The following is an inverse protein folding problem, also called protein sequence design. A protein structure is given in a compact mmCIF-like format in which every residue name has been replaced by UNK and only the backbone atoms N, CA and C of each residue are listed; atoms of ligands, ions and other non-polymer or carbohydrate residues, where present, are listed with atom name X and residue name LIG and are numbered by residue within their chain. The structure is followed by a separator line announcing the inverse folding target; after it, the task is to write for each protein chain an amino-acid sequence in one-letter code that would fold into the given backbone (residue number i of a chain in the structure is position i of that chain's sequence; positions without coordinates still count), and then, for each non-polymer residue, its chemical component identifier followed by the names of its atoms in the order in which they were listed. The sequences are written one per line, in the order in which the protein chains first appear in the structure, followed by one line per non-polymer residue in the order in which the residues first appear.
data_IF_097136216641
#
_entry.id   IF_097136216641
#
_cell.length_a   1.000
_cell.length_b   1.000
_cell.length_c   1.000
_cell.angle_alpha   90.00
_cell.angle_beta   90.00
_cell.angle_gamma   90.00
#
_symmetry.space_group_name_H-M   'P 1'
#
loop_
_entity.id
_entity.type
_entity.pdbx_description
1 polymer ?
#
# COMPACT_ATOMS: atom_id res chain seq x y z
N UNK A 1 38.33 21.88 4.20
CA UNK A 1 38.13 20.18 3.50
C UNK A 1 38.58 19.19 3.69
N UNK A 2 37.72 17.85 4.17
CA UNK A 2 38.77 16.74 4.57
C UNK A 2 39.09 15.99 3.17
N UNK A 3 40.01 15.40 3.51
CA UNK A 3 40.40 14.22 1.88
C UNK A 3 38.61 13.67 1.20
N UNK A 4 37.89 12.70 2.34
CA UNK A 4 37.32 12.49 2.33
C UNK A 4 35.70 13.11 1.28
N UNK A 5 35.94 13.88 2.57
CA UNK A 5 34.81 15.28 1.57
C UNK A 5 35.56 15.87 0.23
N UNK A 6 36.46 15.88 0.04
CA UNK A 6 37.03 16.39 -1.79
C UNK A 6 36.81 15.15 -2.70
N UNK A 7 36.67 14.11 -2.10
CA UNK A 7 36.43 12.16 -3.02
C UNK A 7 35.56 12.82 -3.34
N UNK A 8 34.25 12.98 -2.19
CA UNK A 8 32.86 13.31 -2.35
C UNK A 8 32.36 14.24 -3.45
N UNK A 9 32.77 15.17 -3.01
CA UNK A 9 32.59 16.69 -4.17
C UNK A 9 32.83 15.94 -5.58
N UNK A 10 34.12 15.38 -5.92
CA UNK A 10 34.93 14.74 -7.50
C UNK A 10 33.64 13.56 -7.91
N UNK A 11 32.94 12.86 -6.77
CA UNK A 11 32.25 11.97 -6.94
C UNK A 11 30.93 12.78 -8.18
N UNK A 12 30.21 13.58 -7.10
CA UNK A 12 28.86 14.27 -7.29
C UNK A 12 29.14 15.23 -8.80
N UNK A 13 30.47 15.47 -8.74
CA UNK A 13 30.99 16.18 -10.17
C UNK A 13 30.88 15.30 -11.32
N UNK A 14 31.40 14.30 -11.28
CA UNK A 14 31.66 12.83 -12.17
C UNK A 14 30.00 12.50 -12.23
N UNK A 15 29.18 12.35 -11.43
CA UNK A 15 27.53 12.10 -11.65
C UNK A 15 27.09 13.55 -12.07
N UNK A 16 27.70 14.04 -12.28
CA UNK A 16 26.58 15.21 -13.18
C UNK A 16 26.97 15.39 -14.68
N UNK A 17 28.06 14.66 -14.70
CA UNK A 17 28.76 14.72 -16.21
C UNK A 17 28.24 13.40 -16.65
N UNK A 18 27.96 12.19 -16.00
CA UNK A 18 27.93 11.09 -17.11
C UNK A 18 26.40 10.39 -16.37
N UNK A 19 25.57 10.91 -15.50
CA UNK A 19 24.37 10.51 -15.46
C UNK A 19 23.39 10.94 -16.42
N UNK A 20 22.77 9.59 -17.39
CA UNK A 20 21.76 10.22 -18.33
C UNK A 20 20.39 10.87 -18.11
N UNK A 21 20.08 10.77 -16.72
CA UNK A 21 19.03 11.28 -16.48
C UNK A 21 19.00 12.77 -15.97
N UNK A 22 18.07 13.79 -16.24
CA UNK A 22 18.04 15.11 -15.82
C UNK A 22 18.15 15.52 -14.40
N UNK A 23 17.19 15.07 -13.40
CA UNK A 23 16.97 14.93 -12.63
C UNK A 23 18.10 14.34 -11.64
N UNK A 24 18.79 13.64 -11.59
CA UNK A 24 20.16 13.10 -11.10
C UNK A 24 20.95 14.17 -11.49
N UNK A 25 21.20 14.42 -12.51
CA UNK A 25 22.59 15.73 -12.94
C UNK A 25 21.94 16.84 -12.22
N UNK A 26 20.79 17.31 -11.77
CA UNK A 26 20.97 18.46 -10.86
C UNK A 26 21.21 18.36 -9.90
N UNK A 27 20.34 17.31 -9.22
CA UNK A 27 20.40 17.15 -7.75
C UNK A 27 22.17 17.13 -7.44
N UNK A 28 22.95 16.14 -8.41
CA UNK A 28 24.44 16.00 -8.40
C UNK A 28 24.92 17.22 -8.26
N UNK A 29 24.69 18.80 -8.85
CA UNK A 29 25.43 20.01 -9.25
C UNK A 29 24.99 20.55 -7.91
N UNK A 30 23.47 20.64 -7.50
CA UNK A 30 22.98 21.50 -6.05
C UNK A 30 23.47 20.96 -4.78
N UNK A 31 23.73 19.27 -4.88
CA UNK A 31 24.74 18.68 -4.20
C UNK A 31 26.11 19.32 -3.79
N UNK A 32 26.77 19.32 -4.48
CA UNK A 32 28.17 20.10 -4.98
C UNK A 32 28.47 21.43 -4.92
N UNK A 33 27.26 22.38 -5.09
CA UNK A 33 27.47 24.28 -4.80
C UNK A 33 26.80 23.26 -2.83
N UNK A 34 26.16 23.33 -2.25
CA UNK A 34 26.05 22.92 -1.18
C UNK A 34 27.00 22.40 -0.41
N UNK A 35 28.12 21.86 -0.78
CA UNK A 35 29.22 21.00 0.05
C UNK A 35 30.23 22.51 -0.45
N UNK A 36 30.44 23.31 -1.65
CA UNK A 36 31.31 24.57 -1.81
C UNK A 36 30.77 25.31 -0.89
N UNK A 37 29.65 25.53 -0.86
CA UNK A 37 28.99 26.57 -0.22
C UNK A 37 29.53 26.69 1.70
N UNK A 38 29.42 25.26 1.87
CA UNK A 38 29.55 25.56 3.31
C UNK A 38 31.59 25.23 3.64
N UNK A 39 32.13 25.10 2.45
CA UNK A 39 33.38 25.46 2.92
C UNK A 39 34.24 26.89 2.39
N UNK A 40 33.27 28.29 2.28
CA UNK A 40 33.60 29.31 1.71
C UNK A 40 34.25 29.14 0.39
N UNK A 41 34.19 27.78 -0.46
CA UNK A 41 35.05 28.14 -2.26
C UNK A 41 33.63 28.05 -2.97
N UNK A 42 34.61 28.41 -4.25
CA UNK A 42 33.73 28.15 -5.37
C UNK A 42 33.39 26.88 -5.70
N UNK A 43 32.41 26.47 -7.16
CA UNK A 43 32.49 25.55 -7.45
C UNK A 43 33.36 24.75 -8.29
N UNK A 44 34.34 25.84 -8.81
CA UNK A 44 35.33 25.86 -10.02
C UNK A 44 36.75 25.35 -9.10
N UNK A 45 36.80 26.22 -7.90
CA UNK A 45 37.62 26.10 -6.88
C UNK A 45 38.01 24.93 -6.21
N UNK A 46 37.18 24.03 -6.11
CA UNK A 46 36.42 23.10 -5.11
C UNK A 46 36.94 21.87 -6.06
N UNK A 47 36.66 22.03 -7.69
CA UNK A 47 37.05 21.27 -8.78
C UNK A 47 38.26 21.06 -8.93
N UNK A 48 39.05 21.96 -9.01
CA UNK A 48 40.61 22.10 -9.16
C UNK A 48 41.68 21.79 -7.94
N UNK A 49 40.95 21.67 -6.52
CA UNK A 49 41.29 21.02 -5.36
C UNK A 49 41.19 19.72 -5.14
N UNK A 50 40.19 18.99 -6.04
CA UNK A 50 39.89 17.47 -6.29
C UNK A 50 41.12 16.36 -7.10
N UNK A 51 42.24 16.74 -7.94
CA UNK A 51 42.88 16.69 -8.95
C UNK A 51 44.00 16.12 -8.87
N UNK A 52 44.70 16.36 -7.76
CA UNK A 52 45.90 16.42 -7.57
C UNK A 52 46.61 14.92 -6.41
N UNK A 53 45.86 14.21 -6.26
CA UNK A 53 45.98 13.16 -5.56
C UNK A 53 45.98 11.82 -6.24
N UNK A 54 45.71 11.59 -7.66
CA UNK A 54 45.87 10.13 -8.34
C UNK A 54 46.89 10.13 -9.46
N UNK A 55 48.15 10.61 -8.72
CA UNK A 55 49.32 10.02 -9.36
C UNK A 55 49.98 9.29 -8.71
N UNK A 56 50.04 8.33 -8.24
CA UNK A 56 50.95 7.21 -7.72
C UNK A 56 51.90 6.70 -8.73
N UNK A 57 53.27 7.08 -8.34
CA UNK A 57 54.46 6.66 -9.60
C UNK A 57 54.54 5.16 -8.32
N UNK A 58 54.39 3.95 -9.10
CA UNK A 58 54.30 2.65 -9.22
C UNK A 58 55.99 2.15 -9.19
N UNK A 59 56.91 2.70 -8.55
CA UNK A 59 58.73 2.16 -7.97
C UNK A 59 57.93 1.42 -7.01
N UNK A 60 58.79 0.10 -7.07
CA UNK A 60 59.56 -1.29 -6.47
C UNK A 60 58.24 -2.34 -5.91
N UNK A 61 57.97 -3.46 -7.07
CA UNK A 61 57.65 -4.55 -6.78
C UNK A 61 59.52 -4.90 -6.99
N UNK A 62 60.06 -6.20 -5.86
CA UNK A 62 60.77 -7.34 -6.47
C UNK A 62 60.39 -8.57 -6.75
N UNK A 63 61.30 -9.07 -7.58
CA UNK A 63 61.32 -10.16 -8.54
C UNK A 63 59.62 -11.20 -8.72
N UNK A 64 59.00 -11.08 -9.15
CA UNK A 64 58.10 -11.76 -10.05
C UNK A 64 58.46 -13.15 -10.45
N UNK A 65 57.59 -14.20 -10.44
CA UNK A 65 57.45 -15.33 -11.31
C UNK A 65 57.14 -15.26 -12.36
N UNK A 66 57.72 -16.08 -13.22
CA UNK A 66 56.99 -16.03 -14.97
C UNK A 66 55.53 -16.22 -14.85
N UNK A 67 55.08 -14.46 -15.90
CA UNK A 67 53.95 -14.54 -15.98
C UNK A 67 53.26 -16.54 -16.63
N UNK A 68 52.23 -16.49 -15.62
CA UNK A 68 51.44 -17.83 -15.76
C UNK A 68 50.79 -18.08 -17.12
N UNK A 69 51.11 -19.22 -18.18
CA UNK A 69 50.09 -19.33 -19.32
C UNK A 69 49.04 -18.85 -19.31
N UNK A 70 48.09 -18.14 -20.50
CA UNK A 70 46.84 -17.47 -21.41
C UNK A 70 46.06 -18.73 -20.73
N UNK A 71 46.31 -20.15 -20.37
CA UNK A 71 45.16 -20.94 -20.45
C UNK A 71 44.94 -21.15 -18.74
N UNK A 72 46.68 -20.85 -17.91
CA UNK A 72 45.81 -21.18 -16.31
C UNK A 72 45.56 -20.02 -15.66
N UNK A 73 45.61 -18.67 -16.27
CA UNK A 73 44.92 -17.38 -16.16
C UNK A 73 43.62 -17.79 -16.24
N UNK A 74 43.37 -18.42 -17.20
CA UNK A 74 41.47 -18.11 -17.46
C UNK A 74 40.90 -19.40 -16.73
N UNK A 75 41.61 -20.45 -16.36
CA UNK A 75 41.36 -21.54 -15.47
C UNK A 75 40.83 -20.98 -14.01
N UNK A 76 42.14 -20.29 -13.53
CA UNK A 76 41.78 -19.50 -12.74
C UNK A 76 40.92 -18.26 -12.54
N UNK A 77 40.84 -17.71 -13.11
CA UNK A 77 39.55 -16.88 -13.41
C UNK A 77 38.05 -17.21 -13.28
N UNK A 78 37.95 -18.32 -14.55
CA UNK A 78 36.92 -19.42 -13.89
C UNK A 78 36.29 -20.07 -12.65
N UNK A 79 37.94 -20.15 -11.87
CA UNK A 79 37.75 -20.85 -10.44
C UNK A 79 37.41 -19.77 -9.41
N UNK A 80 37.56 -18.45 -9.35
CA UNK A 80 37.36 -17.26 -8.64
C UNK A 80 35.75 -17.05 -9.11
N UNK A 81 35.57 -17.19 -10.73
CA UNK A 81 34.14 -16.40 -10.91
C UNK A 81 32.94 -17.58 -10.04
N UNK A 82 33.62 -18.85 -10.34
CA UNK A 82 32.27 -19.68 -9.74
C UNK A 82 32.46 -19.89 -7.98
N UNK A 83 33.72 -19.62 -7.15
CA UNK A 83 33.45 -19.45 -6.01
C UNK A 83 32.78 -18.04 -5.48
N UNK A 84 32.37 -17.01 -6.47
CA UNK A 84 31.94 -15.57 -6.00
C UNK A 84 30.45 -16.06 -6.14
N UNK A 85 30.32 -16.99 -7.34
CA UNK A 85 28.94 -17.09 -7.52
C UNK A 85 28.37 -18.59 -6.41
N UNK A 86 29.03 -19.00 -5.67
CA UNK A 86 28.83 -19.94 -4.86
C UNK A 86 28.47 -19.39 -3.34
N UNK A 87 29.33 -18.30 -2.99
CA UNK A 87 28.98 -16.91 -2.11
C UNK A 87 27.90 -16.31 -2.25
N UNK A 88 27.79 -15.81 -3.75
CA UNK A 88 26.73 -14.90 -3.72
C UNK A 88 25.35 -15.71 -3.60
N UNK A 89 25.31 -16.94 -4.04
CA UNK A 89 24.49 -17.79 -4.09
C UNK A 89 24.01 -18.30 -2.64
N UNK A 90 24.78 -18.79 -1.66
CA UNK A 90 24.58 -18.90 -0.51
C UNK A 90 24.35 -17.39 0.62
N UNK A 91 24.65 -16.48 0.23
CA UNK A 91 24.11 -14.70 0.72
C UNK A 91 22.98 -14.57 0.26
N UNK A 92 22.53 -14.99 -0.93
CA UNK A 92 21.00 -14.80 -1.56
C UNK A 92 19.90 -15.76 -1.00
N UNK A 93 20.54 -17.03 -0.70
CA UNK A 93 19.69 -18.05 0.86
C UNK A 93 19.30 -17.56 1.84
N UNK A 94 20.60 -17.09 2.59
CA UNK A 94 20.30 -16.76 3.68
C UNK A 94 19.70 -15.34 3.87
N UNK A 95 19.54 -14.27 3.03
CA UNK A 95 18.60 -13.68 2.85
C UNK A 95 17.05 -13.73 2.76
N UNK A 96 16.82 -14.59 1.50
CA UNK A 96 15.74 -15.37 1.86
C UNK A 96 15.06 -15.75 2.56
N UNK A 97 15.83 -16.82 4.09
CA UNK A 97 15.67 -17.69 4.81
C UNK A 97 15.19 -16.47 5.99
N UNK A 98 16.60 -15.20 5.87
CA UNK A 98 15.97 -13.89 7.27
C UNK A 98 14.56 -13.41 6.70
N UNK A 99 14.31 -13.13 5.40
CA UNK A 99 13.23 -12.72 5.21
C UNK A 99 11.96 -13.54 5.41
N UNK A 100 11.69 -14.88 5.10
CA UNK A 100 11.01 -15.62 5.38
C UNK A 100 10.70 -15.65 7.00
N UNK A 101 11.73 -15.62 8.00
CA UNK A 101 11.39 -15.55 9.42
C UNK A 101 10.89 -14.53 9.93
N UNK A 102 11.15 -13.27 9.25
CA UNK A 102 10.89 -11.85 9.77
C UNK A 102 9.33 -11.49 9.40
N UNK A 103 9.47 -12.77 7.95
CA UNK A 103 7.58 -12.12 7.63
C UNK A 103 6.74 -13.54 8.92
N UNK A 104 6.62 -14.64 8.71
CA UNK A 104 6.86 -15.09 10.04
C UNK A 104 6.42 -14.93 11.40
N UNK A 105 7.63 -14.25 11.58
CA UNK A 105 7.49 -13.23 12.99
C UNK A 105 6.16 -12.26 13.02
N UNK A 106 5.87 -11.69 11.95
CA UNK A 106 5.28 -10.18 11.41
C UNK A 106 4.41 -10.84 11.90
N UNK A 107 3.44 -12.04 11.02
CA UNK A 107 2.51 -13.02 10.90
C UNK A 107 1.70 -13.23 12.29
N UNK A 108 2.79 -14.28 12.43
CA UNK A 108 2.42 -14.70 14.17
C UNK A 108 2.05 -13.30 15.30
N UNK A 109 3.30 -12.20 15.38
CA UNK A 109 2.41 -10.80 15.75
C UNK A 109 0.91 -10.56 15.41
N UNK A 110 0.66 -10.43 14.09
CA UNK A 110 -0.64 -9.78 13.94
C UNK A 110 -1.48 -11.06 14.42
N UNK A 111 -1.63 -12.46 14.01
CA UNK A 111 -2.54 -13.56 14.52
C UNK A 111 -2.80 -13.33 16.17
N UNK A 112 -1.40 -13.06 17.03
CA UNK A 112 -1.54 -13.09 18.26
C UNK A 112 -2.56 -11.54 19.16
N UNK A 113 -2.19 -10.40 18.19
CA UNK A 113 -2.91 -9.24 17.84
C UNK A 113 -4.49 -9.51 17.78
N UNK A 114 -4.51 -9.92 16.76
CA UNK A 114 -6.41 -10.24 16.21
C UNK A 114 -6.91 -11.28 17.58
N UNK A 115 -5.95 -12.37 17.92
CA UNK A 115 -6.59 -13.41 18.78
C UNK A 115 -7.32 -12.47 20.33
N UNK A 116 -6.11 -11.14 20.76
CA UNK A 116 -6.59 -10.46 21.52
C UNK A 116 -7.71 -9.35 21.40
N UNK A 117 -7.86 -9.31 20.31
CA UNK A 117 -9.72 -8.44 20.08
C UNK A 117 -9.42 -7.18 19.38
N UNK A 118 -8.11 -7.28 18.71
CA UNK A 118 -7.91 -5.48 17.95
C UNK A 118 -8.91 -5.10 17.24
N UNK A 119 -9.50 -6.19 16.50
CA UNK A 119 -10.83 -6.27 15.52
C UNK A 119 -12.39 -6.42 16.17
N UNK A 120 -12.30 -6.73 17.82
CA UNK A 120 -12.91 -7.06 18.34
C UNK A 120 -14.35 -5.55 17.94
N UNK A 121 -13.69 -4.43 18.22
CA UNK A 121 -14.78 -3.47 18.07
C UNK A 121 -15.09 -3.10 16.64
N UNK A 122 -14.13 -3.61 15.68
CA UNK A 122 -14.19 -3.53 14.41
C UNK A 122 -15.51 -4.19 13.91
N UNK A 123 -15.21 -5.35 14.43
CA UNK A 123 -16.08 -6.85 13.87
C UNK A 123 -18.05 -6.54 14.83
N UNK A 124 -17.60 -5.85 16.13
CA UNK A 124 -18.92 -5.28 16.36
C UNK A 124 -20.08 -4.13 15.72
N UNK A 125 -18.88 -3.08 15.18
CA UNK A 125 -18.83 -2.25 14.37
C UNK A 125 -19.74 -2.89 13.34
N UNK A 126 -19.34 -4.07 12.33
CA UNK A 126 -19.46 -4.61 11.47
C UNK A 126 -20.90 -5.46 11.29
N UNK A 127 -20.78 -6.14 12.91
CA UNK A 127 -21.96 -6.72 13.28
C UNK A 127 -23.55 -6.04 13.16
N UNK A 128 -23.45 -4.55 13.62
CA UNK A 128 -24.51 -3.68 13.84
C UNK A 128 -24.85 -3.14 13.05
N UNK A 129 -23.82 -2.41 11.77
CA UNK A 129 -23.94 -2.67 10.80
C UNK A 129 -24.73 -3.23 9.71
N UNK A 130 -24.53 -4.93 10.03
CA UNK A 130 -25.00 -5.34 9.07
C UNK A 130 -26.84 -6.00 9.93
N UNK A 131 -27.06 -5.71 10.90
CA UNK A 131 -27.91 -6.08 11.75
C UNK A 131 -28.70 -4.76 11.55
N UNK A 132 -28.84 -3.34 11.43
CA UNK A 132 -29.10 -2.33 11.13
C UNK A 132 -30.10 -2.03 10.10
N UNK A 133 -29.43 -2.54 8.84
CA UNK A 133 -30.65 -2.54 7.43
C UNK A 133 -31.45 -3.48 7.89
N UNK A 134 -31.62 -4.70 8.81
CA UNK A 134 -32.53 -5.18 9.35
C UNK A 134 -34.05 -4.73 10.13
N UNK A 135 -33.44 -3.73 10.58
CA UNK A 135 -34.78 -3.25 11.54
C UNK A 135 -35.23 -1.56 10.74
N UNK A 136 -36.05 -1.98 9.68
CA UNK A 136 -37.26 -1.22 9.20
C UNK A 136 -38.10 -0.53 10.14
N UNK A 137 -37.29 0.67 10.21
CA UNK A 137 -38.14 1.90 11.31
C UNK A 137 -39.58 1.39 11.64
N UNK A 138 -40.28 0.90 12.43
CA UNK A 138 -41.26 0.61 12.32
C UNK A 138 -42.10 2.31 13.13
N UNK A 139 -42.27 2.87 11.54
CA UNK A 139 -43.21 4.27 11.94
C UNK A 139 -44.32 4.14 12.80
N UNK A 140 -44.72 4.66 14.22
CA UNK A 140 -45.41 4.56 15.40
C UNK A 140 -46.55 5.14 14.90
N UNK A 141 -46.44 6.60 14.10
CA UNK A 141 -47.25 7.32 13.55
C UNK A 141 -48.29 7.02 11.96
N UNK A 142 -48.26 5.57 12.30
CA UNK A 142 -48.93 4.92 10.81
C UNK A 142 -50.57 4.82 11.68
N UNK A 143 -52.00 5.51 10.84
CA UNK A 143 -53.05 5.38 10.88
C UNK A 143 -53.42 4.10 10.87
N UNK A 144 -54.67 3.65 11.39
CA UNK A 144 -54.56 1.88 11.64
C UNK A 144 -55.28 1.48 10.13
N UNK A 145 -54.53 0.88 9.96
CA UNK A 145 -54.73 -0.02 8.58
C UNK A 145 -56.30 -0.41 8.41
N UNK A 146 -56.94 -0.83 9.05
CA UNK A 146 -58.20 -0.71 8.96
C UNK A 146 -59.28 0.10 8.83
N UNK A 147 -59.34 1.02 9.56
CA UNK A 147 -60.28 2.61 9.91
C UNK A 147 -59.61 3.32 8.19
N UNK A 148 -58.31 2.91 8.01
CA UNK A 148 -57.56 3.47 6.51
C UNK A 148 -58.57 3.27 5.35
N UNK A 149 -58.51 1.45 5.33
CA UNK A 149 -59.04 0.52 4.40
C UNK A 149 -60.82 1.43 4.32
N UNK A 150 -61.27 1.13 5.85
CA UNK A 150 -62.71 1.94 5.75
C UNK A 150 -63.02 2.75 5.04
N UNK A 151 -61.86 4.16 5.23
CA UNK A 151 -61.96 5.45 4.41
C UNK A 151 -61.97 5.14 2.74
N UNK A 152 -61.05 4.63 2.94
CA UNK A 152 -60.71 4.17 1.23
C UNK A 152 -61.98 3.38 0.24
N UNK A 153 -62.73 2.31 0.79
CA UNK A 153 -63.73 1.85 0.32
C UNK A 153 -65.03 2.92 0.59
N UNK A 154 -65.26 3.96 1.46
CA UNK A 154 -66.64 4.91 1.94
C UNK A 154 -66.05 5.85 0.52
N UNK A 155 -64.54 6.67 0.16
CA UNK A 155 -64.52 7.54 -0.31
C UNK A 155 -64.08 7.22 -1.42
N UNK A 156 -63.62 6.26 -2.37
CA UNK A 156 -62.80 5.83 -3.61
C UNK A 156 -63.55 4.63 -3.94
N UNK A 157 -63.81 4.77 -5.38
CA UNK A 157 -64.15 3.42 -6.46
C UNK A 157 -63.14 2.43 -6.43
N UNK A 158 -62.08 2.45 -5.75
CA UNK A 158 -60.98 1.72 -5.79
C UNK A 158 -61.04 0.01 -6.14
N UNK A 159 -60.02 -0.56 -6.85
CA UNK A 159 -60.21 -1.91 -6.40
C UNK A 159 -59.51 -2.48 -5.64
N UNK A 160 -60.26 -3.65 -4.75
CA UNK A 160 -60.23 -4.37 -3.63
C UNK A 160 -58.37 -4.73 -3.27
N UNK A 161 -58.08 -5.23 -4.30
CA UNK A 161 -56.48 -5.22 -4.74
C UNK A 161 -55.48 -4.15 -3.91
N UNK A 162 -56.29 -3.01 -4.81
CA UNK A 162 -55.47 -2.06 -5.03
C UNK A 162 -55.54 -1.22 -3.18
N UNK A 163 -56.56 -1.18 -2.74
CA UNK A 163 -57.07 -0.81 -1.52
C UNK A 163 -56.53 -1.98 -0.62
N UNK A 164 -55.92 -3.09 -0.42
CA UNK A 164 -55.22 -4.10 0.49
C UNK A 164 -53.54 -3.31 0.38
N UNK A 165 -53.10 -3.14 -0.97
CA UNK A 165 -51.78 -2.55 -0.89
C UNK A 165 -51.14 -1.62 -0.14
N UNK A 166 -52.56 -0.39 -0.44
CA UNK A 166 -52.01 1.08 -0.21
C UNK A 166 -52.27 0.52 1.48
N UNK A 167 -53.01 -0.10 2.12
CA UNK A 167 -53.01 -0.22 3.53
C UNK A 167 -52.08 -1.27 4.52
N UNK A 168 -51.28 -2.22 3.21
CA UNK A 168 -50.80 -3.07 3.68
C UNK A 168 -51.73 -4.01 4.55
N UNK A 169 -52.35 -4.50 4.08
CA UNK A 169 -53.34 -5.68 4.90
C UNK A 169 -53.79 -6.70 3.48
N UNK A 170 -54.76 -7.90 4.13
CA UNK A 170 -54.87 -8.55 3.24
C UNK A 170 -56.04 -8.31 2.33
N UNK A 171 -56.53 -9.05 0.82
CA UNK A 171 -57.54 -8.83 0.20
C UNK A 171 -58.45 -9.24 0.66
N UNK A 172 -58.38 -10.16 1.69
CA UNK A 172 -59.72 -10.61 2.04
C UNK A 172 -60.48 -9.85 3.47
N UNK A 173 -59.31 -9.32 4.16
CA UNK A 173 -59.81 -8.64 4.62
C UNK A 173 -60.36 -7.33 4.59
N UNK A 174 -60.20 -6.77 3.57
CA UNK A 174 -60.72 -5.33 2.58
C UNK A 174 -61.95 -5.86 2.28
N UNK A 175 -62.27 -6.99 1.73
CA UNK A 175 -63.31 -8.03 1.27
C UNK A 175 -64.40 -7.85 2.26
N UNK A 176 -64.15 -8.18 3.24
CA UNK A 176 -64.76 -8.72 4.50
C UNK A 176 -65.09 -7.40 5.32
N UNK A 177 -64.22 -6.52 5.45
CA UNK A 177 -64.68 -4.88 5.68
C UNK A 177 -66.00 -4.43 4.68
N UNK A 178 -66.23 -4.50 3.32
CA UNK A 178 -67.08 -4.04 2.55
C UNK A 178 -68.51 -4.82 2.53
N UNK A 179 -68.25 -6.18 2.94
CA UNK A 179 -69.85 -7.20 3.35
C UNK A 179 -70.39 -5.88 4.49
N UNK A 180 -69.38 -6.54 5.85
CA UNK A 180 -69.92 -5.75 6.85
C UNK A 180 -70.50 -4.74 6.49
N UNK A 181 -69.85 -3.56 5.99
CA UNK A 181 -70.46 -1.90 5.49
C UNK A 181 -71.50 -2.19 4.22
N UNK A 182 -71.69 -3.39 4.26
CA UNK A 182 -73.49 -3.45 3.25
C UNK A 182 -74.53 -3.88 4.05
N UNK A 183 -73.52 -4.68 5.73
CA UNK A 183 -74.85 -5.06 5.92
C UNK A 183 -75.18 -4.00 6.96
N UNK A 184 -74.54 -3.50 7.80
CA UNK A 184 -74.92 -2.12 8.48
C UNK A 184 -75.38 -0.79 7.73
N UNK A 185 -75.45 -0.87 6.22
CA UNK A 185 -75.99 -0.17 5.35
C UNK A 185 -77.39 -0.74 5.21
N UNK A 186 -77.68 -2.22 5.65
CA UNK A 186 -79.34 -2.83 5.07
C UNK A 186 -80.02 -2.70 6.21
N UNK A 187 -79.47 -2.57 7.59
CA UNK A 187 -79.84 -2.63 8.63
C UNK A 187 -80.60 -1.10 9.02
#
# INVERSE_FOLDING_TARGET
MTTAERERFHNLLLMAKESPFEGERTNALEAAERMAQRHDMTLEEAARSGGEGLQKPKDQQPDEPKPPSSFEQAEAEAASRERAFAESARFMRDMEDHARSDKARRDEALKAAYDRGLDAEERRRAERAAGRDKTVRKNSRRRNPLVHAQVLLKETQLPIKEIASICGIDVYTVAGLKLKMRQEAAR
#
